data_IF_078920245113
#
_entry.id   IF_078920245113
#
_cell.length_a   1.000
_cell.length_b   1.000
_cell.length_c   1.000
_cell.angle_alpha   90.00
_cell.angle_beta   90.00
_cell.angle_gamma   90.00
#
_symmetry.space_group_name_H-M   'P 1'
#
loop_
_entity.id
_entity.type
_entity.pdbx_description
1 polymer ?
#
# COMPACT_ATOMS: atom_id res chain seq x y z
N UNK A 1 -11.93 -26.06 -21.91
CA UNK A 1 -11.95 -24.06 -22.41
C UNK A 1 -11.52 -23.17 -21.22
N UNK A 2 -13.37 -23.63 -20.16
CA UNK A 2 -13.57 -23.10 -19.23
C UNK A 2 -12.72 -23.13 -17.75
N UNK A 3 -12.28 -24.24 -17.86
CA UNK A 3 -10.75 -24.32 -16.49
C UNK A 3 -9.77 -23.60 -16.59
N UNK A 4 -9.17 -23.32 -18.00
CA UNK A 4 -8.17 -22.53 -17.83
C UNK A 4 -8.11 -21.17 -18.00
N UNK A 5 -9.41 -20.75 -18.54
CA UNK A 5 -9.94 -19.14 -18.29
C UNK A 5 -9.66 -19.04 -16.85
N UNK A 6 -10.58 -19.62 -16.00
CA UNK A 6 -10.47 -19.34 -14.55
C UNK A 6 -9.60 -19.39 -14.01
N UNK A 7 -8.21 -20.42 -14.32
CA UNK A 7 -6.93 -20.47 -13.58
C UNK A 7 -6.51 -19.55 -14.14
N UNK A 8 -6.36 -18.94 -15.14
CA UNK A 8 -6.02 -17.16 -16.20
C UNK A 8 -6.22 -16.21 -14.89
N UNK A 9 -7.57 -16.15 -14.91
CA UNK A 9 -8.07 -15.29 -14.35
C UNK A 9 -7.69 -15.33 -12.78
N UNK A 10 -7.65 -16.30 -11.57
CA UNK A 10 -7.17 -16.37 -10.71
C UNK A 10 -6.05 -15.65 -10.52
N UNK A 11 -5.26 -16.13 -11.23
CA UNK A 11 -3.56 -15.90 -11.54
C UNK A 11 -3.47 -14.21 -11.60
N UNK A 12 -4.31 -13.79 -12.50
CA UNK A 12 -4.48 -12.10 -12.79
C UNK A 12 -5.01 -11.69 -11.42
N UNK A 13 -6.16 -12.25 -10.77
CA UNK A 13 -6.05 -11.29 -9.39
C UNK A 13 -5.24 -11.47 -8.68
N UNK A 14 -4.43 -12.64 -8.26
CA UNK A 14 -3.27 -12.95 -7.56
C UNK A 14 -2.23 -11.85 -7.81
N UNK A 15 -1.81 -11.54 -8.82
CA UNK A 15 -0.84 -10.55 -9.60
C UNK A 15 -1.03 -9.46 -9.30
N UNK A 16 -1.98 -9.13 -9.45
CA UNK A 16 -2.64 -7.67 -9.48
C UNK A 16 -3.14 -7.19 -7.92
N UNK A 17 -3.50 -7.98 -6.99
CA UNK A 17 -2.80 -7.38 -5.64
C UNK A 17 -1.83 -7.16 -5.36
N UNK A 18 -0.95 -8.45 -5.63
CA UNK A 18 0.53 -8.26 -5.43
C UNK A 18 0.87 -7.06 -5.35
N UNK A 19 0.77 -6.57 -6.84
CA UNK A 19 1.51 -5.40 -7.76
C UNK A 19 0.78 -4.20 -7.23
N UNK A 20 -0.32 -3.92 -6.76
CA UNK A 20 -1.23 -2.91 -6.21
C UNK A 20 -1.07 -2.81 -4.67
N UNK A 21 -0.98 -3.86 -3.89
CA UNK A 21 -0.04 -3.45 -2.63
C UNK A 21 1.06 -3.26 -2.90
N UNK A 22 2.48 -3.83 -3.36
CA UNK A 22 3.64 -3.34 -3.95
C UNK A 22 3.83 -1.66 -4.02
N UNK A 23 2.71 -1.19 -5.28
CA UNK A 23 2.64 0.42 -5.35
C UNK A 23 2.27 0.99 -4.26
N UNK A 24 1.46 0.57 -3.24
CA UNK A 24 0.61 1.46 -1.90
C UNK A 24 2.12 1.17 -1.23
N UNK A 25 3.03 0.16 -0.68
CA UNK A 25 3.68 0.47 0.22
C UNK A 25 4.81 1.39 -0.53
N UNK A 26 5.42 1.43 -1.68
CA UNK A 26 6.02 2.74 -2.40
C UNK A 26 5.52 3.54 -1.86
N UNK A 27 4.43 4.59 -2.39
CA UNK A 27 3.51 5.49 -1.35
C UNK A 27 3.82 6.30 -0.71
N UNK A 28 4.24 5.05 0.18
CA UNK A 28 5.10 5.27 1.79
C UNK A 28 6.34 5.52 1.27
N UNK A 29 6.88 4.72 1.04
CA UNK A 29 8.09 4.66 1.11
C UNK A 29 9.42 5.38 0.25
N UNK A 30 8.77 5.88 -0.98
CA UNK A 30 9.22 6.88 -2.05
C UNK A 30 9.38 8.40 -0.92
N UNK A 31 8.30 8.90 -0.70
CA UNK A 31 8.30 10.03 0.16
C UNK A 31 9.30 10.30 1.55
N UNK A 32 9.16 9.45 2.37
CA UNK A 32 9.97 8.69 3.67
C UNK A 32 11.70 8.40 3.01
N UNK A 33 11.89 8.41 1.91
CA UNK A 33 13.20 8.01 1.38
C UNK A 33 13.72 9.48 1.01
N UNK A 34 12.87 10.18 0.32
CA UNK A 34 13.40 11.27 -0.13
C UNK A 34 13.56 12.66 0.98
N UNK A 35 12.87 12.35 1.85
CA UNK A 35 12.50 12.94 3.21
C UNK A 35 13.30 13.22 3.77
N UNK A 36 13.94 11.61 4.14
CA UNK A 36 14.49 11.56 5.74
C UNK A 36 15.69 11.73 5.23
N UNK A 37 16.03 11.10 3.56
CA UNK A 37 17.74 10.78 3.22
C UNK A 37 18.28 9.28 3.62
N UNK A 38 17.31 8.42 4.77
CA UNK A 38 17.94 7.54 5.39
C UNK A 38 17.54 5.95 4.40
N UNK A 39 17.42 4.93 4.80
CA UNK A 39 17.62 3.77 4.61
C UNK A 39 15.51 3.39 4.36
N UNK A 40 15.26 3.11 3.74
CA UNK A 40 13.42 2.39 3.98
C UNK A 40 13.62 1.25 3.21
N UNK A 41 12.44 0.34 4.46
CA UNK A 41 12.20 -1.27 4.46
C UNK A 41 11.09 -1.50 3.75
N UNK A 42 10.49 -1.98 2.69
CA UNK A 42 9.59 -2.87 2.46
C UNK A 42 9.05 -4.21 2.94
N UNK A 43 8.46 -4.33 3.63
CA UNK A 43 7.76 -5.56 4.06
C UNK A 43 7.03 -6.29 3.26
N UNK A 44 7.15 -7.35 1.92
CA UNK A 44 6.21 -8.47 1.58
C UNK A 44 5.79 -9.39 2.17
N UNK A 45 3.97 -9.51 2.42
CA UNK A 45 3.57 -10.57 2.61
C UNK A 45 3.73 -11.29 4.42
N UNK A 46 3.91 -12.26 4.62
CA UNK A 46 3.74 -12.87 6.41
C UNK A 46 4.81 -14.48 6.26
N UNK A 47 5.34 -14.40 6.93
CA UNK A 47 6.18 -15.46 7.48
C UNK A 47 7.52 -15.34 7.95
N UNK A 48 8.83 -16.16 7.81
CA UNK A 48 10.03 -16.80 8.14
C UNK A 48 11.03 -16.51 7.01
N UNK A 49 10.50 -16.20 5.58
CA UNK A 49 11.35 -16.40 4.48
C UNK A 49 12.32 -15.20 4.66
N UNK A 50 13.79 -14.61 4.42
CA UNK A 50 14.43 -13.48 4.29
C UNK A 50 15.28 -13.84 3.08
N UNK A 51 14.83 -13.46 2.01
CA UNK A 51 14.48 -13.26 0.87
C UNK A 51 14.39 -11.47 0.48
N UNK A 52 15.33 -10.91 0.72
CA UNK A 52 15.62 -9.60 0.55
C UNK A 52 16.43 -8.91 -1.16
N UNK A 53 15.66 -7.94 -1.77
CA UNK A 53 16.79 -7.06 -2.05
C UNK A 53 16.83 -5.70 -2.17
N UNK A 54 17.75 -5.10 -2.10
CA UNK A 54 18.01 -3.53 -2.19
C UNK A 54 18.20 -3.10 -3.54
N UNK A 55 18.01 -2.08 -3.74
CA UNK A 55 17.96 -1.11 -4.78
C UNK A 55 18.29 0.45 -3.99
N UNK A 56 19.14 0.83 -4.29
CA UNK A 56 20.10 1.54 -3.61
C UNK A 56 19.67 2.13 -1.95
N UNK A 57 18.73 3.00 -1.53
CA UNK A 57 18.47 2.99 0.18
C UNK A 57 16.73 2.24 0.16
N UNK A 58 16.39 1.67 -1.02
CA UNK A 58 15.28 0.82 -0.36
C UNK A 58 15.75 -0.55 -0.58
N UNK A 59 15.12 -0.99 0.71
CA UNK A 59 15.16 -2.50 1.05
C UNK A 59 14.13 -2.98 0.92
N UNK A 60 13.98 -4.14 0.15
CA UNK A 60 12.65 -5.06 -0.17
C UNK A 60 12.60 -6.04 0.71
N UNK A 61 11.95 -6.88 1.73
CA UNK A 61 12.56 -8.28 2.11
C UNK A 61 10.88 -8.36 2.08
N UNK A 62 11.37 -10.04 1.53
CA UNK A 62 9.69 -10.81 1.09
C UNK A 62 9.99 -12.02 2.32
N UNK A 63 8.95 -11.79 3.12
CA UNK A 63 8.30 -12.81 4.38
C UNK A 63 7.53 -14.07 4.19
N UNK A 64 7.08 -13.80 3.10
CA UNK A 64 6.18 -15.21 2.05
C UNK A 64 5.70 -14.74 1.26
N UNK A 65 4.58 -15.68 0.16
CA UNK A 65 3.86 -15.16 -0.58
C UNK A 65 1.86 -14.59 0.13
N UNK A 66 2.07 -13.69 0.62
CA UNK A 66 0.46 -13.00 0.62
C UNK A 66 0.14 -11.56 0.51
N UNK A 67 -0.51 -11.58 -0.81
CA UNK A 67 -0.53 -10.73 -2.27
C UNK A 67 -1.31 -9.23 -1.36
N UNK A 68 -2.04 -9.53 -0.39
CA UNK A 68 -2.49 -8.80 0.26
C UNK A 68 -1.79 -7.90 1.67
N UNK A 69 -0.83 -8.35 1.74
CA UNK A 69 0.16 -7.86 3.16
C UNK A 69 1.28 -6.94 2.45
N UNK A 70 1.63 -5.78 2.94
CA UNK A 70 3.37 -4.77 2.92
C UNK A 70 3.11 -4.32 4.37
N UNK A 71 4.19 -3.37 4.45
CA UNK A 71 4.31 -3.02 5.42
C UNK A 71 5.71 -1.68 4.98
N UNK A 72 5.25 -0.40 5.05
CA UNK A 72 6.97 0.14 4.94
C UNK A 72 7.20 0.73 6.11
N UNK A 73 8.66 0.36 6.52
CA UNK A 73 8.86 0.85 7.79
C UNK A 73 10.06 1.82 6.99
N UNK A 74 10.34 2.92 8.33
CA UNK A 74 11.42 3.75 8.13
C UNK A 74 11.43 4.66 9.44
N UNK A 75 12.83 5.66 9.36
CA UNK A 75 12.90 6.21 10.91
C UNK A 75 12.03 7.13 10.57
N UNK A 76 11.64 7.32 11.90
CA UNK A 76 10.30 8.54 11.90
C UNK A 76 10.97 9.90 12.63
N UNK A 77 12.49 9.92 13.22
CA UNK A 77 13.23 10.87 13.53
C UNK A 77 14.01 11.44 12.99
N UNK A 78 14.02 11.24 11.54
CA UNK A 78 14.71 12.07 10.52
C UNK A 78 14.09 12.06 9.88
N UNK A 79 12.61 12.47 9.69
CA UNK A 79 11.33 13.02 8.82
C UNK A 79 10.79 14.13 9.66
N UNK A 80 11.18 15.27 9.13
CA UNK A 80 9.96 16.15 9.53
C UNK A 80 8.86 16.11 10.11
N UNK A 81 7.64 17.09 10.15
CA UNK A 81 6.34 16.54 10.68
C UNK A 81 5.99 16.55 9.19
N UNK A 82 6.12 17.22 7.97
CA UNK A 82 5.54 16.92 6.98
C UNK A 82 5.79 15.96 6.37
N UNK A 83 7.38 15.49 6.42
CA UNK A 83 7.76 14.70 5.54
C UNK A 83 7.02 12.99 6.48
N UNK A 84 6.60 13.11 7.58
CA UNK A 84 6.14 12.40 8.24
C UNK A 84 4.65 12.29 7.82
N UNK A 85 4.17 13.28 7.66
CA UNK A 85 2.90 12.98 7.17
C UNK A 85 2.53 13.34 6.12
N UNK A 86 3.55 13.24 4.56
CA UNK A 86 3.12 12.86 3.55
C UNK A 86 3.82 11.53 3.11
N UNK A 87 4.36 11.02 3.88
CA UNK A 87 5.28 9.34 4.07
C UNK A 87 3.87 8.65 4.51
N UNK A 88 3.30 8.74 5.55
CA UNK A 88 2.20 8.32 5.90
C UNK A 88 1.05 8.24 5.15
N UNK A 89 0.90 9.31 4.41
CA UNK A 89 -0.28 9.29 3.27
C UNK A 89 -0.20 9.22 2.06
N UNK A 90 1.16 8.68 1.43
CA UNK A 90 1.39 8.83 0.43
C UNK A 90 0.98 6.97 -0.12
N UNK A 91 1.17 6.19 0.46
CA UNK A 91 -0.02 4.88 0.31
C UNK A 91 -1.25 5.22 -0.23
N UNK A 92 -2.23 5.40 0.74
CA UNK A 92 -3.69 5.72 0.45
C UNK A 92 -3.74 7.04 -0.60
N UNK A 93 -2.87 7.57 -1.01
CA UNK A 93 -2.96 8.95 -2.19
C UNK A 93 -2.43 7.95 -3.49
N UNK A 94 -1.40 7.06 -3.46
CA UNK A 94 -1.15 7.06 -4.68
C UNK A 94 -2.28 5.85 -5.25
N UNK A 95 -2.76 4.73 -3.79
CA UNK A 95 -3.97 4.17 -4.09
C UNK A 95 -5.03 4.66 -5.06
N UNK A 96 -5.70 5.79 -4.43
CA UNK A 96 -6.45 6.98 -5.17
C UNK A 96 -6.45 6.76 -6.58
N UNK A 97 -5.10 7.43 -6.53
CA UNK A 97 -4.69 7.76 -8.17
C UNK A 97 -4.87 6.72 -8.83
N UNK A 98 -4.11 6.00 -8.68
CA UNK A 98 -4.01 4.70 -9.79
C UNK A 98 -5.61 3.53 -9.97
N UNK A 99 -6.36 3.94 -8.78
CA UNK A 99 -7.44 3.24 -8.78
C UNK A 99 -8.84 4.22 -9.58
N UNK A 100 -8.52 5.78 -9.62
CA UNK A 100 -9.44 6.83 -10.39
C UNK A 100 -8.59 6.28 -12.00
N UNK A 101 -7.30 6.53 -12.13
CA UNK A 101 -6.58 6.28 -12.88
C UNK A 101 -7.42 4.85 -14.48
N UNK A 102 -7.35 4.29 -13.29
CA UNK A 102 -7.70 2.71 -14.22
C UNK A 102 -9.44 2.54 -14.14
N UNK A 103 -10.21 3.57 -13.04
CA UNK A 103 -11.67 3.55 -13.77
C UNK A 103 -11.64 4.01 -14.97
N UNK A 104 -10.62 5.41 -15.44
CA UNK A 104 -10.99 6.30 -16.31
C UNK A 104 -10.83 5.42 -17.24
N UNK A 105 -9.58 4.68 -17.46
CA UNK A 105 -9.29 3.76 -18.87
C UNK A 105 -10.47 2.47 -19.16
N UNK A 106 -10.44 1.91 -18.02
CA UNK A 106 -11.49 1.10 -18.16
C UNK A 106 -12.75 1.58 -19.40
N UNK A 107 -12.98 2.78 -18.46
CA UNK A 107 -14.52 3.45 -19.20
C UNK A 107 -14.56 3.85 -21.03
N UNK A 108 -13.40 3.99 -21.18
CA UNK A 108 -12.57 3.90 -22.72
C UNK A 108 -12.33 2.51 -23.53
N UNK A 109 -12.04 1.56 -22.89
CA UNK A 109 -11.78 -0.15 -23.31
C UNK A 109 -12.93 -0.62 -23.71
N UNK A 110 -12.99 -0.81 -25.59
CA UNK A 110 -13.93 -1.57 -25.46
C UNK A 110 -13.81 -3.44 -25.47
N UNK A 111 -12.40 -3.78 -25.44
CA UNK A 111 -12.21 -5.07 -25.67
C UNK A 111 -12.31 -5.28 -23.53
N UNK A 112 -13.25 -6.18 -23.80
CA UNK A 112 -13.80 -6.66 -22.71
C UNK A 112 -12.56 -7.59 -21.21
N UNK A 113 -11.48 -7.92 -21.62
CA UNK A 113 -10.28 -8.66 -21.10
C UNK A 113 -10.07 -7.06 -20.30
N UNK A 114 -9.42 -6.09 -21.09
CA UNK A 114 -8.77 -5.14 -20.57
C UNK A 114 -9.57 -4.39 -19.65
N UNK A 115 -11.29 -4.29 -20.25
CA UNK A 115 -12.03 -3.60 -19.61
C UNK A 115 -11.63 -4.13 -18.23
N UNK A 116 -12.31 -5.35 -17.66
CA UNK A 116 -12.00 -6.14 -16.93
C UNK A 116 -10.73 -6.07 -15.69
N UNK A 117 -9.68 -6.04 -16.14
CA UNK A 117 -8.81 -5.91 -15.23
C UNK A 117 -8.44 -4.71 -14.98
N UNK A 118 -8.65 -3.34 -15.80
CA UNK A 118 -8.45 -2.06 -15.22
C UNK A 118 -9.33 -1.99 -14.59
N UNK A 119 -11.17 -2.25 -14.07
CA UNK A 119 -11.46 -2.38 -13.47
C UNK A 119 -10.98 -3.03 -12.28
N UNK A 120 -10.62 -4.14 -12.46
CA UNK A 120 -10.31 -5.07 -10.81
C UNK A 120 -9.38 -4.03 -10.23
N UNK A 121 -8.52 -3.42 -11.11
CA UNK A 121 -7.23 -2.58 -11.07
C UNK A 121 -8.12 -1.17 -9.76
N UNK A 122 -8.83 -1.14 -10.54
CA UNK A 122 -9.53 0.05 -9.64
C UNK A 122 -10.46 -0.01 -8.68
N UNK A 123 -10.81 -1.12 -8.07
CA UNK A 123 -11.84 -1.47 -7.23
C UNK A 123 -10.72 -2.21 -6.00
N UNK A 124 -9.65 -2.92 -6.14
CA UNK A 124 -9.05 -3.16 -5.23
C UNK A 124 -7.98 -2.06 -4.86
N UNK A 125 -8.08 -0.79 -5.70
CA UNK A 125 -6.81 0.35 -5.16
C UNK A 125 -8.10 1.43 -4.30
N UNK A 126 -9.24 1.14 -5.08
CA UNK A 126 -9.87 2.19 -4.31
C UNK A 126 -10.34 1.76 -2.64
N UNK A 127 -10.33 0.19 -2.47
CA UNK A 127 -10.80 -0.33 -1.68
C UNK A 127 -9.77 -0.01 -0.65
N UNK A 128 -8.57 -0.41 -1.05
CA UNK A 128 -7.09 0.04 0.24
C UNK A 128 -7.13 1.49 0.10
N UNK A 129 -7.74 2.31 -0.39
CA UNK A 129 -7.20 3.84 0.03
C UNK A 129 -8.58 3.41 0.95
N UNK A 130 -9.49 3.22 0.49
CA UNK A 130 -10.84 3.40 2.00
C UNK A 130 -10.37 3.44 3.34
N UNK A 131 -10.07 1.43 3.08
CA UNK A 131 -9.57 0.63 4.03
C UNK A 131 -8.23 1.23 5.23
N UNK A 132 -7.61 2.34 4.18
CA UNK A 132 -6.09 2.46 4.60
C UNK A 132 -6.06 4.11 5.12
N UNK A 133 -6.99 4.61 4.79
CA UNK A 133 -7.34 6.52 5.04
C UNK A 133 -7.98 6.61 6.28
N UNK A 134 -9.08 5.36 6.42
CA UNK A 134 -10.32 5.95 7.60
C UNK A 134 -9.42 5.32 8.86
N UNK A 135 -9.44 6.80 9.98
CA UNK A 135 -8.96 6.04 10.88
C UNK A 135 -9.19 5.47 12.23
N UNK A 136 -8.75 4.21 11.80
CA UNK A 136 -9.20 3.26 12.95
C UNK A 136 -7.90 2.37 13.14
N UNK A 137 -7.90 1.90 14.28
CA UNK A 137 -7.07 0.54 14.84
C UNK A 137 -8.15 -0.68 14.31
N UNK A 138 -7.24 -1.48 13.29
CA UNK A 138 -7.98 -2.22 12.70
C UNK A 138 -8.06 -3.72 13.62
N UNK A 139 -9.33 -4.68 13.42
CA UNK A 139 -9.74 -5.65 14.78
C UNK A 139 -8.58 -6.17 14.92
N UNK A 140 -8.51 -7.43 16.29
CA UNK A 140 -7.94 -8.26 16.23
C UNK A 140 -7.45 -9.29 15.40
N UNK A 141 -8.37 -9.90 14.80
CA UNK A 141 -8.89 -10.73 14.22
C UNK A 141 -8.34 -10.68 12.59
N UNK A 142 -8.03 -9.43 12.52
CA UNK A 142 -7.76 -9.04 11.17
C UNK A 142 -6.01 -9.29 10.61
N UNK A 143 -5.84 -10.81 10.95
CA UNK A 143 -4.73 -11.31 10.62
C UNK A 143 -3.39 -10.55 11.05
N UNK A 144 -2.55 -10.44 9.62
CA UNK A 144 -1.11 -9.64 9.93
C UNK A 144 -1.74 -7.95 9.99
N UNK A 145 -2.85 -7.58 9.92
CA UNK A 145 -3.05 -6.37 10.26
C UNK A 145 -3.70 -5.94 11.65
N UNK A 146 -3.82 -7.53 12.36
CA UNK A 146 -5.06 -7.25 13.59
C UNK A 146 -3.85 -5.80 14.65
N UNK A 147 -5.09 -5.10 15.18
CA UNK A 147 -4.16 -4.09 16.24
C UNK A 147 -3.22 -3.32 15.79
N UNK A 148 -3.07 -3.23 14.12
CA UNK A 148 -2.42 -2.04 13.71
C UNK A 148 -2.96 -0.48 13.58
N UNK A 149 -2.57 0.33 13.58
CA UNK A 149 -3.20 1.40 13.07
C UNK A 149 -3.29 1.84 11.57
N UNK A 150 -4.50 2.40 11.01
CA UNK A 150 -4.43 2.63 9.63
C UNK A 150 -3.43 4.14 9.35
N UNK A 151 -3.28 4.25 8.27
CA UNK A 151 -2.49 5.35 7.79
C UNK A 151 -3.56 6.56 7.96
N UNK A 152 -4.70 6.59 8.39
CA UNK A 152 -5.45 7.77 8.16
C UNK A 152 -5.56 7.96 9.67
N UNK A 153 -5.10 7.50 10.66
CA UNK A 153 -4.92 6.83 12.28
C UNK A 153 -3.64 7.54 12.25
N UNK A 154 -2.97 7.07 12.07
CA UNK A 154 -1.19 7.34 11.85
C UNK A 154 -1.00 8.93 11.71
N UNK A 155 -2.08 9.44 10.15
CA UNK A 155 -1.83 10.97 9.56
C UNK A 155 -2.73 12.07 10.68
N UNK A 156 -3.70 11.49 11.13
CA UNK A 156 -4.46 12.20 12.26
C UNK A 156 -3.73 12.34 13.41
N UNK A 157 -2.63 11.45 14.18
CA UNK A 157 -2.04 11.59 15.37
C UNK A 157 -0.79 12.37 14.98
N UNK A 158 -0.35 12.38 13.65
CA UNK A 158 0.80 13.82 13.54
C UNK A 158 0.03 14.73 13.40
N UNK A 159 -1.19 15.21 13.04
CA UNK A 159 -1.75 16.44 12.92
C UNK A 159 -2.26 16.90 14.52
N UNK A 160 -2.76 16.28 15.33
CA UNK A 160 -3.15 16.67 17.00
C UNK A 160 -1.35 16.41 18.06
N UNK A 161 -0.73 15.94 17.36
CA UNK A 161 0.75 16.53 18.06
C UNK A 161 0.90 17.88 18.55
N UNK A 162 0.40 19.07 17.02
CA UNK A 162 -0.32 20.11 16.82
C UNK A 162 -0.82 20.97 18.42
N UNK A 163 -1.76 19.93 18.83
CA UNK A 163 -3.03 20.67 19.46
C UNK A 163 -3.30 20.95 20.93
N UNK A 164 -1.62 20.10 21.48
CA UNK A 164 -1.06 20.15 22.54
C UNK A 164 0.06 21.44 22.72
N UNK A 165 -0.36 22.51 23.37
CA UNK A 165 0.54 23.04 23.26
C UNK A 165 1.48 22.07 24.72
N UNK A 166 3.32 22.52 23.98
CA UNK A 166 4.08 22.44 25.11
C UNK A 166 4.42 23.13 26.18
N UNK A 167 3.57 22.88 27.58
CA UNK A 167 3.73 23.29 29.09
C UNK A 167 4.87 24.15 29.37
#
# INVERSE_FOLDING_TARGET
MEIIQMVANICAFVIVFQLTTIIHELGHAVPARIFSKDKVTIYLGVGNSKRNFKIGGLQVVFRGFHPFTGFALWNGDKLTRIGKFLSTLGGPLISLMVGMGSLLIAGKMSNTIYNNLFTLIAYYNLFQFIVTVIPIKYPSWWGAYGGVTSDGYKALAILKEKAEPTN
#
